data_IF_862148344425
#
_entry.id   IF_862148344425
#
_cell.length_a   1.000
_cell.length_b   1.000
_cell.length_c   1.000
_cell.angle_alpha   90.00
_cell.angle_beta   90.00
_cell.angle_gamma   90.00
#
_symmetry.space_group_name_H-M   'P 1'
#
loop_
_entity.id
_entity.type
_entity.pdbx_description
1 polymer ?
#
# COMPACT_ATOMS: atom_id res chain seq x y z
N UNK A 1 11.03 17.72 -25.51
CA UNK A 1 10.47 16.46 -25.30
C UNK A 1 11.74 16.44 -24.23
N UNK A 2 11.52 16.40 -23.08
CA UNK A 2 10.31 16.34 -22.17
C UNK A 2 10.64 14.73 -20.99
N UNK A 3 11.55 15.26 -19.91
CA UNK A 3 11.94 14.45 -18.90
C UNK A 3 11.12 12.92 -18.64
N UNK A 4 9.91 13.28 -19.07
CA UNK A 4 8.49 12.45 -18.45
C UNK A 4 8.48 11.47 -19.11
N UNK A 5 9.42 11.14 -19.65
CA UNK A 5 9.27 9.79 -20.47
C UNK A 5 9.59 8.30 -20.12
N UNK A 6 10.74 8.62 -18.74
CA UNK A 6 11.65 7.49 -18.13
C UNK A 6 10.58 6.84 -17.51
N UNK A 7 10.00 7.73 -16.40
CA UNK A 7 8.97 7.15 -15.47
C UNK A 7 7.62 6.39 -16.00
N UNK A 8 7.22 6.83 -17.07
CA UNK A 8 5.65 5.96 -18.03
C UNK A 8 6.52 4.74 -18.29
N UNK A 9 7.55 4.78 -18.44
CA UNK A 9 8.25 3.18 -18.89
C UNK A 9 7.90 2.30 -17.86
N UNK A 10 7.39 2.26 -17.16
CA UNK A 10 7.52 1.33 -16.15
C UNK A 10 6.63 0.71 -15.75
N UNK A 11 5.47 -0.26 -17.54
CA UNK A 11 3.72 -0.59 -17.04
C UNK A 11 3.64 -0.54 -15.98
N UNK A 12 4.42 -1.42 -14.85
CA UNK A 12 3.70 -2.29 -13.57
C UNK A 12 3.65 -0.57 -12.82
N UNK A 13 4.67 -0.18 -12.70
CA UNK A 13 4.84 1.31 -11.87
C UNK A 13 3.45 2.35 -12.22
N UNK A 14 2.98 2.32 -13.60
CA UNK A 14 2.26 3.09 -14.04
C UNK A 14 0.89 2.17 -13.59
N UNK A 15 0.59 1.24 -13.74
CA UNK A 15 -0.54 0.48 -13.73
C UNK A 15 -1.12 1.11 -12.01
N UNK A 16 0.15 0.32 -11.53
CA UNK A 16 -0.28 0.58 -9.69
C UNK A 16 -0.38 1.71 -9.28
N UNK A 17 0.03 2.88 -10.04
CA UNK A 17 -0.44 4.35 -9.49
C UNK A 17 -1.98 4.40 -10.10
N UNK A 18 -2.35 3.81 -11.41
CA UNK A 18 -3.36 4.69 -11.79
C UNK A 18 -4.67 3.59 -11.08
N UNK A 19 -4.55 2.31 -11.06
CA UNK A 19 -5.28 1.38 -9.93
C UNK A 19 -5.25 1.92 -8.54
N UNK A 20 -4.09 2.40 -7.80
CA UNK A 20 -5.11 2.88 -6.72
C UNK A 20 -5.03 5.03 -6.15
N UNK A 21 -4.44 5.24 -6.89
CA UNK A 21 -4.86 6.78 -7.16
C UNK A 21 -6.04 7.12 -6.45
N UNK A 22 -7.25 6.73 -6.77
CA UNK A 22 -8.43 7.00 -6.81
C UNK A 22 -8.76 6.84 -5.01
N UNK A 23 -8.44 5.94 -4.79
CA UNK A 23 -8.55 5.64 -3.23
C UNK A 23 -7.38 6.11 -2.10
N UNK A 24 -6.55 6.68 -2.77
CA UNK A 24 -5.16 7.03 -1.89
C UNK A 24 -5.49 9.00 -2.11
N UNK A 25 -6.47 9.62 -3.28
CA UNK A 25 -6.49 10.82 -3.05
C UNK A 25 -7.56 11.19 -1.83
N UNK A 26 -8.59 9.79 -2.02
CA UNK A 26 -9.34 10.54 -0.72
C UNK A 26 -9.05 10.62 0.65
N UNK A 27 -8.07 9.83 1.08
CA UNK A 27 -7.55 9.59 2.12
C UNK A 27 -6.47 10.51 2.09
N UNK A 28 -5.54 11.01 1.15
CA UNK A 28 -4.89 12.38 1.06
C UNK A 28 -5.22 13.21 1.61
N UNK A 29 -6.73 13.69 1.01
CA UNK A 29 -7.58 14.61 1.66
C UNK A 29 -7.84 14.59 3.05
N UNK A 30 -8.43 13.44 3.35
CA UNK A 30 -9.11 13.50 5.23
C UNK A 30 -7.48 13.64 5.71
N UNK A 31 -6.42 13.26 5.40
CA UNK A 31 -5.26 13.40 6.40
C UNK A 31 -4.57 14.20 6.18
N UNK A 32 -4.88 15.54 4.76
CA UNK A 32 -4.30 17.05 4.46
C UNK A 32 -2.89 16.30 4.30
N UNK A 33 -2.49 15.41 3.51
CA UNK A 33 -1.35 14.97 3.04
C UNK A 33 -0.96 15.16 1.60
N UNK A 34 0.03 15.01 0.97
CA UNK A 34 0.20 14.97 -0.87
C UNK A 34 -0.05 13.59 -0.99
N UNK A 35 -1.13 13.06 -2.51
CA UNK A 35 -1.18 11.51 -2.56
C UNK A 35 -0.03 10.89 -2.83
N UNK A 36 0.92 11.71 -3.53
CA UNK A 36 2.10 10.72 -3.85
C UNK A 36 3.06 10.60 -2.45
N UNK A 37 2.92 10.60 -1.45
CA UNK A 37 3.15 10.40 -0.20
C UNK A 37 2.78 9.04 0.20
N UNK A 38 1.32 8.94 0.14
CA UNK A 38 0.68 7.79 0.23
C UNK A 38 1.06 6.47 -0.75
N UNK A 39 0.56 6.93 -1.67
CA UNK A 39 1.19 6.30 -2.65
C UNK A 39 2.36 5.52 -3.22
N UNK A 40 3.56 6.95 -2.65
CA UNK A 40 4.94 6.44 -3.04
C UNK A 40 4.99 5.64 -1.98
N UNK A 41 4.86 5.65 -0.49
CA UNK A 41 4.86 4.86 0.18
C UNK A 41 4.37 3.29 0.00
N UNK A 42 2.96 3.11 -0.57
CA UNK A 42 2.52 1.85 -0.51
C UNK A 42 3.07 1.20 -2.09
N UNK A 43 4.11 2.25 -2.77
CA UNK A 43 4.81 1.66 -3.86
C UNK A 43 6.01 1.08 -3.56
N UNK A 44 6.76 1.62 -2.19
CA UNK A 44 8.02 0.96 -1.80
C UNK A 44 7.34 -0.24 -1.07
N UNK A 45 6.65 -0.39 -0.41
CA UNK A 45 6.42 -0.95 0.79
C UNK A 45 5.74 -2.38 0.26
N UNK A 46 4.92 -2.48 -1.41
CA UNK A 46 4.71 -3.52 -2.24
C UNK A 46 5.26 -3.51 -3.14
N UNK A 47 6.78 -2.89 -3.55
CA UNK A 47 7.18 -3.12 -4.70
C UNK A 47 6.04 -2.86 -6.11
N UNK A 48 5.43 -1.73 -6.07
CA UNK A 48 4.72 -1.50 -7.36
C UNK A 48 3.36 -2.39 -6.88
N UNK A 49 2.87 -3.32 -6.19
CA UNK A 49 2.04 -4.20 -6.07
C UNK A 49 2.08 -5.91 -6.58
N UNK A 50 3.69 -5.81 -6.61
CA UNK A 50 4.28 -7.13 -6.89
C UNK A 50 4.84 -7.73 -5.75
N UNK A 51 4.93 -7.27 -4.55
CA UNK A 51 5.39 -7.87 -3.37
C UNK A 51 4.21 -9.11 -3.30
N UNK A 52 4.55 -10.17 -2.19
CA UNK A 52 3.95 -11.19 -1.96
C UNK A 52 2.61 -10.53 -1.19
N UNK A 53 2.90 -9.98 0.09
CA UNK A 53 2.30 -9.47 0.98
C UNK A 53 1.09 -8.49 0.52
N UNK A 54 1.43 -7.56 -0.49
CA UNK A 54 0.31 -6.84 -1.37
C UNK A 54 -0.07 -7.61 -2.16
N UNK A 55 -0.24 -8.78 -2.82
CA UNK A 55 -0.72 -9.89 -3.73
C UNK A 55 -2.05 -10.62 -3.22
N UNK A 56 -1.03 -11.55 -1.78
CA UNK A 56 -1.82 -12.33 -0.97
C UNK A 56 -2.51 -11.98 0.25
N UNK A 57 -2.44 -11.00 0.73
CA UNK A 57 -3.29 -10.37 1.62
C UNK A 57 -3.87 -8.91 1.75
N UNK A 58 -3.32 -8.34 0.32
CA UNK A 58 -3.64 -7.04 0.16
C UNK A 58 -3.55 -6.52 1.46
N UNK A 59 -2.08 -6.36 1.49
CA UNK A 59 -1.19 -5.62 2.25
C UNK A 59 0.13 -4.66 1.65
N UNK A 60 -0.62 -3.66 1.28
CA UNK A 60 0.29 -2.75 0.73
C UNK A 60 1.36 -1.80 1.46
N UNK A 61 1.45 -1.61 2.85
CA UNK A 61 2.57 -1.00 3.70
C UNK A 61 3.52 -2.18 4.25
N UNK A 62 3.22 -3.44 4.21
CA UNK A 62 3.70 -4.47 4.87
C UNK A 62 3.39 -4.08 6.55
N UNK A 63 2.15 -4.06 6.86
CA UNK A 63 1.64 -3.61 8.45
C UNK A 63 1.79 -4.70 9.19
N UNK A 64 2.30 -4.65 10.23
CA UNK A 64 2.71 -5.86 11.71
C UNK A 64 0.93 -6.12 11.89
N UNK A 65 1.15 -7.17 12.32
CA UNK A 65 -0.31 -7.66 13.36
C UNK A 65 0.11 -7.46 14.89
N UNK A 66 -0.79 -7.00 15.31
CA UNK A 66 -2.18 -6.34 15.52
C UNK A 66 -1.89 -4.96 14.62
N UNK A 67 -3.14 -4.80 13.52
CA UNK A 67 -3.52 -3.43 12.88
C UNK A 67 -4.95 -3.08 13.21
N UNK A 68 -5.01 -2.36 13.11
CA UNK A 68 -6.72 -1.46 12.91
C UNK A 68 -7.30 -2.34 11.76
N UNK A 69 -8.96 -2.88 11.97
CA UNK A 69 -9.28 -3.42 10.70
C UNK A 69 -8.86 -4.73 10.02
N UNK A 70 -7.27 -4.93 10.36
CA UNK A 70 -7.23 -6.55 9.83
C UNK A 70 -8.58 -7.67 10.11
N UNK A 71 -8.29 -8.00 8.83
CA UNK A 71 -9.28 -9.46 8.80
C UNK A 71 -8.55 -10.45 9.45
N UNK A 72 -7.23 -10.48 9.57
CA UNK A 72 -6.60 -12.09 9.88
C UNK A 72 -5.34 -11.42 10.15
N UNK A 73 -4.28 -12.54 10.39
CA UNK A 73 -2.54 -12.54 10.31
C UNK A 73 -2.19 -13.59 9.55
N UNK A 74 -0.90 -13.54 9.56
CA UNK A 74 0.02 -14.78 9.01
C UNK A 74 1.19 -14.02 8.90
N UNK A 75 2.23 -15.31 8.74
CA UNK A 75 3.45 -15.20 8.69
C UNK A 75 4.18 -15.05 8.04
N UNK A 76 4.33 -14.30 7.48
CA UNK A 76 5.80 -13.82 5.90
C UNK A 76 6.61 -15.16 5.93
N UNK A 77 6.32 -15.95 4.50
CA UNK A 77 7.57 -16.88 4.36
C UNK A 77 8.92 -16.64 4.51
N UNK A 78 9.32 -17.74 5.35
CA UNK A 78 10.35 -18.24 5.80
C UNK A 78 10.72 -17.33 7.72
N UNK A 79 9.68 -16.55 8.23
CA UNK A 79 10.33 -15.71 9.20
C UNK A 79 8.56 -16.45 10.19
N UNK A 80 8.79 -16.88 11.30
CA UNK A 80 7.94 -16.91 12.15
C UNK A 80 8.18 -16.27 13.53
N UNK A 81 8.82 -14.85 13.26
CA UNK A 81 9.32 -14.35 14.19
C UNK A 81 7.84 -13.24 14.38
N UNK A 82 7.24 -12.68 13.31
CA UNK A 82 6.32 -11.42 12.93
C UNK A 82 5.11 -11.88 12.17
N UNK A 83 4.01 -11.26 12.99
CA UNK A 83 2.66 -11.42 12.01
C UNK A 83 2.03 -10.43 11.34
N UNK A 84 2.35 -10.92 9.88
CA UNK A 84 1.65 -9.41 8.78
C UNK A 84 0.10 -9.33 9.18
N UNK A 85 -0.03 -8.24 9.03
CA UNK A 85 -1.91 -7.94 8.87
C UNK A 85 -2.56 -8.54 7.21
N UNK A 86 -3.74 -9.31 7.46
CA UNK A 86 -4.47 -9.65 6.29
C UNK A 86 -5.51 -8.60 5.79
N UNK A 87 -5.66 -7.97 4.84
CA UNK A 87 -6.86 -7.26 4.58
C UNK A 87 -7.60 -7.67 3.63
N UNK A 88 -9.16 -7.92 3.36
CA UNK A 88 -9.96 -8.35 2.66
C UNK A 88 -10.54 -7.72 1.71
N UNK A 89 -10.14 -5.95 1.98
CA UNK A 89 -10.77 -4.80 1.08
C UNK A 89 -8.79 -4.14 1.08
N UNK A 90 -9.16 -3.53 0.20
CA UNK A 90 -8.20 -2.66 -0.08
C UNK A 90 -7.91 -1.26 -0.04
N UNK A 91 -9.65 -0.90 0.13
CA UNK A 91 -10.20 1.00 0.88
C UNK A 91 -9.75 0.22 2.70
N UNK A 92 -9.21 -0.61 3.35
CA UNK A 92 -8.99 -0.81 4.79
C UNK A 92 -7.44 -0.27 4.73
N UNK A 93 -6.33 -0.37 4.31
CA UNK A 93 -5.05 0.08 4.09
C UNK A 93 -4.83 1.13 4.42
N UNK A 94 -5.06 2.06 3.46
CA UNK A 94 -4.86 3.80 3.35
C UNK A 94 -5.72 4.29 5.20
N UNK A 95 -6.53 3.77 5.34
CA UNK A 95 -7.86 4.34 6.72
C UNK A 95 -6.81 3.60 7.77
N UNK A 96 -5.55 2.67 7.79
CA UNK A 96 -4.72 2.51 8.31
C UNK A 96 -3.64 3.42 8.96
N UNK A 97 -3.19 3.68 7.77
CA UNK A 97 -2.29 4.87 8.04
C UNK A 97 -2.54 6.29 8.79
N UNK A 98 -4.38 6.32 8.58
CA UNK A 98 -4.83 7.84 9.78
C UNK A 98 -4.81 7.28 10.97
N UNK A 99 -4.76 6.25 11.57
CA UNK A 99 -4.74 5.67 12.89
C UNK A 99 -3.68 5.05 13.77
N UNK A 100 -2.63 4.85 12.93
CA UNK A 100 -1.58 3.96 13.35
C UNK A 100 -0.51 5.39 13.27
N UNK A 101 -0.47 7.02 12.70
CA UNK A 101 -0.03 7.99 12.92
C UNK A 101 0.00 8.52 13.58
N UNK A 102 -1.48 8.58 14.75
CA UNK A 102 -1.59 9.22 15.67
C UNK A 102 -1.99 8.60 16.85
#
# INVERSE_FOLDING_TARGET
MGNYDKACNNVGAVRFVQEHMKVCEIIAKELDVPVENILGLAAAESQYGTGRIAREYNNYFSLQAPASFQSGRVHPKDSNKTWVAIFFFVFSLCAIFCCQVW
#
